data_IF_601733751253
#
_entry.id   IF_601733751253
#
_cell.length_a   1.000
_cell.length_b   1.000
_cell.length_c   1.000
_cell.angle_alpha   90.00
_cell.angle_beta   90.00
_cell.angle_gamma   90.00
#
_symmetry.space_group_name_H-M   'P 1'
#
loop_
_entity.id
_entity.type
_entity.pdbx_description
1 polymer ?
#
# COMPACT_ATOMS: atom_id res chain seq x y z
N UNK A 1 -9.22 -34.71 2.12
CA UNK A 1 -9.88 -33.75 3.15
C UNK A 1 -9.07 -32.15 2.55
N UNK A 2 -10.14 -31.73 3.12
CA UNK A 2 -9.62 -30.18 3.09
C UNK A 2 -9.06 -29.33 4.02
N UNK A 3 -8.03 -28.81 4.06
CA UNK A 3 -7.36 -27.98 5.54
C UNK A 3 -7.45 -26.47 4.90
N UNK A 4 -7.69 -25.95 5.98
CA UNK A 4 -8.24 -24.34 5.62
C UNK A 4 -6.95 -23.81 6.51
N UNK A 5 -6.07 -22.84 6.13
CA UNK A 5 -5.67 -21.90 6.50
C UNK A 5 -5.77 -20.04 6.24
N UNK A 6 -5.74 -19.32 7.56
CA UNK A 6 -6.44 -17.83 7.15
C UNK A 6 -4.51 -17.52 6.94
N UNK A 7 -4.50 -16.27 5.79
CA UNK A 7 -3.17 -15.87 5.16
C UNK A 7 -3.31 -15.00 5.45
N UNK A 8 -2.34 -13.82 5.91
CA UNK A 8 -2.45 -12.73 5.75
C UNK A 8 -0.92 -11.68 5.84
N UNK A 9 -0.79 -10.76 5.58
CA UNK A 9 0.69 -9.92 5.74
C UNK A 9 0.88 -8.34 6.01
N UNK A 10 1.17 -7.49 5.80
CA UNK A 10 1.57 -6.17 5.64
C UNK A 10 0.76 -5.21 6.76
N UNK A 11 0.86 -5.81 7.61
CA UNK A 11 -0.36 -5.26 8.81
C UNK A 11 0.38 -3.83 9.37
N UNK A 12 1.53 -3.96 9.96
CA UNK A 12 2.35 -2.46 9.79
C UNK A 12 1.71 -1.80 11.51
N UNK A 13 1.57 -2.85 12.19
CA UNK A 13 1.46 -2.31 13.49
C UNK A 13 2.55 -1.27 14.46
N UNK A 14 1.24 0.20 14.83
CA UNK A 14 2.28 1.12 15.36
C UNK A 14 2.88 2.08 13.87
N UNK A 15 2.07 2.13 12.64
CA UNK A 15 2.27 2.83 11.60
C UNK A 15 1.96 4.17 11.63
N UNK A 16 2.87 5.15 10.83
CA UNK A 16 2.88 6.61 11.01
C UNK A 16 2.09 6.79 9.97
N UNK A 17 0.67 7.22 10.15
CA UNK A 17 0.10 7.71 9.01
C UNK A 17 0.11 9.52 8.49
N UNK A 18 0.88 10.00 8.70
CA UNK A 18 1.13 11.58 8.57
C UNK A 18 0.92 12.40 7.19
N UNK A 19 1.42 11.26 6.25
CA UNK A 19 1.41 11.34 4.72
C UNK A 19 -0.37 11.36 4.09
N UNK A 20 -1.39 10.88 5.27
CA UNK A 20 -2.20 10.78 5.21
C UNK A 20 -3.56 11.76 6.01
N UNK A 21 -2.34 12.55 6.14
CA UNK A 21 -3.61 13.33 6.89
C UNK A 21 -3.55 13.19 8.29
N UNK A 22 -3.18 11.75 8.95
CA UNK A 22 -3.71 12.11 10.24
C UNK A 22 -3.32 12.20 11.36
N UNK A 23 -3.24 12.97 11.88
CA UNK A 23 -2.85 13.67 13.29
C UNK A 23 -3.77 13.10 14.92
N UNK A 24 -2.99 13.51 15.73
CA UNK A 24 -3.91 13.15 16.87
C UNK A 24 -4.61 12.17 16.99
N UNK A 25 -6.40 12.52 17.21
CA UNK A 25 -6.74 11.21 17.60
C UNK A 25 -6.99 10.54 16.35
N UNK A 26 -7.60 10.74 15.67
CA UNK A 26 -7.08 10.11 14.36
C UNK A 26 -6.12 8.93 13.28
N UNK A 27 -5.15 9.45 14.08
CA UNK A 27 -4.10 8.71 14.20
C UNK A 27 -3.85 7.64 15.18
N UNK A 28 -4.10 7.97 15.93
CA UNK A 28 -4.77 6.94 17.44
C UNK A 28 -5.63 5.70 16.70
N UNK A 29 -7.02 6.31 15.98
CA UNK A 29 -7.50 5.29 15.74
C UNK A 29 -7.47 4.52 14.62
N UNK A 30 -6.54 5.40 13.65
CA UNK A 30 -5.39 4.50 12.24
C UNK A 30 -5.27 3.34 13.33
N UNK A 31 -4.31 3.88 13.77
CA UNK A 31 -3.32 2.45 14.58
C UNK A 31 -4.09 1.42 15.48
N UNK A 32 -5.28 1.95 15.82
CA UNK A 32 -6.05 0.82 16.81
C UNK A 32 -6.82 0.57 15.42
N UNK A 33 -7.35 0.99 14.78
CA UNK A 33 -7.49 0.20 13.35
C UNK A 33 -6.89 -1.45 13.25
N UNK A 34 -5.80 -1.28 13.07
CA UNK A 34 -4.67 -2.03 12.32
C UNK A 34 -4.87 -2.94 13.46
N UNK A 35 -4.72 -2.82 15.11
CA UNK A 35 -5.02 -4.21 15.66
C UNK A 35 -6.23 -4.58 15.83
N UNK A 36 -7.63 -4.17 15.66
CA UNK A 36 -8.35 -4.52 15.09
C UNK A 36 -9.07 -5.40 13.92
N UNK A 37 -8.22 -4.75 12.73
CA UNK A 37 -8.12 -5.75 11.83
C UNK A 37 -7.27 -7.25 12.28
N UNK A 38 -6.09 -7.23 13.17
CA UNK A 38 -5.54 -8.25 13.02
C UNK A 38 -6.46 -9.06 14.30
N UNK A 39 -7.26 -8.55 15.39
CA UNK A 39 -8.21 -9.34 15.96
C UNK A 39 -9.10 -10.04 15.29
N UNK A 40 -9.65 -9.51 13.97
CA UNK A 40 -10.62 -9.09 13.29
C UNK A 40 -10.32 -10.69 12.79
N UNK A 41 -9.46 -10.97 11.75
CA UNK A 41 -8.50 -12.02 11.44
C UNK A 41 -8.46 -13.21 12.12
N UNK A 42 -8.26 -13.30 12.96
CA UNK A 42 -8.43 -14.42 14.19
C UNK A 42 -9.72 -15.05 14.38
N UNK A 43 -10.58 -13.85 14.78
CA UNK A 43 -12.13 -14.47 15.08
C UNK A 43 -12.49 -14.97 13.16
N UNK A 44 -12.48 -14.84 12.43
CA UNK A 44 -12.91 -15.26 11.57
C UNK A 44 -12.05 -16.58 10.70
N UNK A 45 -10.74 -16.26 10.68
CA UNK A 45 -9.95 -17.85 11.02
C UNK A 45 -10.87 -18.87 11.99
N UNK A 46 -11.09 -18.67 13.39
CA UNK A 46 -11.61 -19.59 14.27
C UNK A 46 -13.58 -19.64 13.98
N UNK A 47 -14.07 -18.77 12.92
CA UNK A 47 -14.98 -19.21 12.82
C UNK A 47 -15.27 -19.89 11.45
N UNK A 48 -14.24 -20.20 10.29
CA UNK A 48 -13.71 -20.53 9.49
C UNK A 48 -13.64 -21.84 9.62
N UNK A 49 -13.29 -22.51 10.92
CA UNK A 49 -12.56 -23.42 10.80
C UNK A 49 -11.12 -23.81 10.86
N UNK A 50 -9.88 -22.27 10.41
CA UNK A 50 -8.93 -22.79 10.10
C UNK A 50 -8.05 -23.55 10.54
N UNK A 51 -7.17 -24.36 10.41
CA UNK A 51 -6.19 -24.80 11.20
C UNK A 51 -4.96 -24.01 11.75
N UNK A 52 -4.71 -22.74 10.61
CA UNK A 52 -3.69 -22.31 11.20
C UNK A 52 -3.70 -21.15 10.78
N UNK A 53 -3.46 -19.81 11.25
CA UNK A 53 -2.77 -18.24 10.45
C UNK A 53 -1.37 -18.24 10.32
N UNK A 54 -1.20 -17.82 9.06
CA UNK A 54 -0.11 -17.63 8.27
C UNK A 54 0.18 -16.09 8.09
N UNK A 55 1.25 -15.30 8.78
CA UNK A 55 1.19 -14.28 8.87
C UNK A 55 2.90 -14.09 7.34
N UNK A 56 2.96 -12.95 6.64
CA UNK A 56 4.08 -13.41 5.27
C UNK A 56 4.42 -12.13 5.57
N UNK A 57 4.99 -11.67 7.11
CA UNK A 57 5.90 -10.43 7.37
C UNK A 57 5.11 -9.39 7.47
N UNK A 58 6.13 -8.11 8.03
CA UNK A 58 5.41 -6.78 8.20
C UNK A 58 4.34 -6.65 8.85
N UNK A 59 4.71 -7.34 10.29
CA UNK A 59 3.45 -7.41 11.06
C UNK A 59 3.88 -6.34 11.56
N UNK A 60 4.48 -5.59 11.78
CA UNK A 60 5.22 -4.03 12.98
C UNK A 60 5.99 -3.29 12.31
N UNK A 61 6.46 -2.26 12.69
CA UNK A 61 7.30 -1.27 12.50
C UNK A 61 8.19 -1.46 13.41
N UNK A 62 9.23 -2.09 12.98
CA UNK A 62 10.15 -2.09 14.14
C UNK A 62 10.71 -1.35 15.02
N UNK A 63 10.98 0.26 14.52
CA UNK A 63 11.23 1.05 14.96
C UNK A 63 10.24 2.23 15.71
N UNK A 64 8.91 1.39 16.04
CA UNK A 64 8.18 2.65 16.57
C UNK A 64 7.27 1.35 17.92
N UNK A 65 7.28 0.09 17.59
CA UNK A 65 6.73 -1.14 18.61
C UNK A 65 7.35 -1.37 19.92
N UNK A 66 6.75 -1.00 20.61
CA UNK A 66 7.18 -0.91 21.77
C UNK A 66 6.56 -2.11 22.65
N UNK A 67 7.19 -2.34 23.58
CA UNK A 67 6.59 -3.37 24.72
C UNK A 67 4.88 -3.16 24.61
N UNK A 68 4.16 -2.45 24.84
CA UNK A 68 2.85 -2.81 24.37
C UNK A 68 2.24 -3.56 22.92
N UNK A 69 2.96 -3.09 22.08
CA UNK A 69 2.91 -3.98 20.64
C UNK A 69 3.10 -5.31 21.11
N UNK A 70 3.89 -6.01 21.75
CA UNK A 70 4.39 -7.12 22.27
C UNK A 70 3.54 -7.93 22.78
N UNK A 71 3.22 -7.16 24.27
CA UNK A 71 1.98 -7.91 25.05
C UNK A 71 0.67 -7.83 24.39
N UNK A 72 0.20 -7.20 23.22
CA UNK A 72 -1.14 -7.13 22.61
C UNK A 72 -0.76 -8.12 21.68
N UNK A 73 0.14 -8.36 20.80
CA UNK A 73 0.28 -9.83 20.19
C UNK A 73 0.14 -10.85 20.83
N UNK A 74 1.18 -11.09 21.88
CA UNK A 74 0.90 -12.25 22.93
C UNK A 74 -0.27 -12.61 23.34
N UNK A 75 -1.01 -11.82 23.66
CA UNK A 75 -2.26 -11.69 24.46
C UNK A 75 -2.94 -12.16 23.32
N UNK A 76 -3.48 -11.83 22.09
CA UNK A 76 -3.96 -11.64 21.26
C UNK A 76 -3.68 -13.30 20.43
N UNK A 77 -2.85 -14.03 19.77
CA UNK A 77 -2.13 -14.81 19.65
C UNK A 77 -2.70 -15.91 20.97
N UNK A 78 -2.38 -15.94 21.76
CA UNK A 78 -2.77 -16.94 23.13
C UNK A 78 -4.38 -17.32 22.90
N UNK A 79 -4.98 -16.12 22.41
CA UNK A 79 -6.43 -16.42 22.54
C UNK A 79 -6.80 -17.10 21.41
N UNK A 80 -6.13 -17.20 20.55
CA UNK A 80 -6.45 -18.30 19.19
C UNK A 80 -6.11 -19.96 19.52
N UNK A 81 -5.27 -19.96 20.78
CA UNK A 81 -5.05 -21.44 20.73
C UNK A 81 -6.33 -22.16 21.01
N UNK A 82 -6.18 -23.67 20.20
CA UNK A 82 -5.38 -24.41 19.57
C UNK A 82 -4.56 -24.26 18.41
N UNK A 83 -5.25 -23.20 17.54
CA UNK A 83 -4.66 -22.79 16.41
C UNK A 83 -3.62 -22.69 16.22
N UNK A 84 -3.05 -23.04 15.19
CA UNK A 84 -1.31 -22.43 15.02
C UNK A 84 -1.42 -20.84 14.45
N UNK A 85 -0.47 -20.19 14.54
CA UNK A 85 0.51 -19.19 13.85
C UNK A 85 1.81 -19.22 13.46
N UNK A 86 1.61 -18.92 12.40
CA UNK A 86 3.29 -19.12 11.82
C UNK A 86 3.44 -17.82 10.97
N UNK A 87 5.06 -17.43 12.06
CA UNK A 87 5.03 -16.16 11.29
C UNK A 87 6.61 -16.17 10.41
N UNK A 88 7.02 -15.50 9.28
CA UNK A 88 7.94 -15.11 8.64
C UNK A 88 8.24 -13.69 8.35
N UNK A 89 9.27 -13.38 9.14
CA UNK A 89 9.16 -11.46 9.36
C UNK A 89 9.89 -10.98 7.90
N UNK A 90 9.34 -10.12 7.83
CA UNK A 90 9.58 -9.20 6.78
C UNK A 90 10.60 -8.55 6.55
N UNK A 91 10.80 -7.37 6.09
CA UNK A 91 11.81 -6.38 5.97
C UNK A 91 11.43 -4.90 7.05
N UNK A 92 10.23 -4.90 7.79
CA UNK A 92 9.80 -3.46 8.25
C UNK A 92 10.09 -4.50 9.87
N UNK A 93 9.75 -5.79 10.20
CA UNK A 93 9.75 -6.11 11.11
C UNK A 93 10.74 -7.59 11.01
N UNK A 94 12.15 -7.44 10.71
CA UNK A 94 13.15 -8.01 10.56
C UNK A 94 14.12 -8.69 11.84
N UNK A 95 14.15 -10.00 12.37
CA UNK A 95 14.41 -10.49 12.85
C UNK A 95 16.06 -10.13 13.57
N UNK A 96 16.11 -9.21 13.55
CA UNK A 96 17.09 -8.13 14.49
C UNK A 96 17.24 -8.37 15.92
N UNK A 97 18.66 -8.35 16.95
CA UNK A 97 18.74 -8.45 18.15
C UNK A 97 17.86 -7.99 18.52
N UNK A 98 17.42 -6.73 18.25
CA UNK A 98 16.34 -6.00 19.12
C UNK A 98 14.50 -5.94 18.90
N UNK A 99 14.51 -7.15 17.74
CA UNK A 99 13.38 -7.18 17.58
C UNK A 99 12.20 -7.79 18.33
N UNK A 100 10.54 -7.66 18.58
CA UNK A 100 9.64 -8.07 19.56
C UNK A 100 9.89 -9.70 19.04
N UNK A 101 10.41 -10.08 18.03
CA UNK A 101 10.07 -11.28 17.72
C UNK A 101 11.22 -12.27 18.95
N UNK A 102 12.48 -11.02 18.95
CA UNK A 102 13.13 -12.18 20.28
C UNK A 102 12.71 -11.38 21.90
N UNK A 103 12.22 -10.51 22.04
CA UNK A 103 11.49 -10.07 23.35
C UNK A 103 10.47 -10.48 23.93
N UNK A 104 9.60 -10.69 23.01
CA UNK A 104 8.30 -10.97 23.36
C UNK A 104 8.71 -13.25 24.02
N UNK A 105 7.86 -13.09 24.92
CA UNK A 105 7.51 -14.46 25.55
C UNK A 105 5.86 -15.26 24.27
N UNK A 106 6.47 -15.88 23.49
CA UNK A 106 5.76 -16.13 22.68
C UNK A 106 4.45 -17.31 22.72
N UNK A 107 3.20 -17.51 23.03
CA UNK A 107 2.68 -18.64 22.93
C UNK A 107 2.94 -19.58 22.74
N UNK A 108 2.81 -21.22 23.18
CA UNK A 108 3.24 -22.23 22.59
C UNK A 108 2.29 -22.07 20.81
N UNK A 109 1.39 -22.14 20.53
CA UNK A 109 0.81 -22.02 19.56
C UNK A 109 1.48 -21.11 18.29
N UNK A 110 2.81 -20.08 19.18
CA UNK A 110 2.99 -19.69 17.54
C UNK A 110 4.18 -20.28 17.54
N UNK A 111 4.72 -19.86 16.19
CA UNK A 111 6.34 -20.71 15.85
C UNK A 111 6.64 -19.16 14.30
N UNK A 112 8.16 -18.49 15.25
CA UNK A 112 8.23 -17.58 14.16
C UNK A 112 9.85 -18.31 13.73
N UNK A 113 9.37 -18.41 12.45
CA UNK A 113 10.86 -18.37 11.18
C UNK A 113 12.28 -17.70 11.91
N UNK A 114 13.28 -18.25 11.67
CA UNK A 114 14.70 -18.31 12.39
C UNK A 114 15.75 -17.49 11.29
N UNK A 115 15.58 -18.59 10.07
CA UNK A 115 16.32 -18.69 9.41
C UNK A 115 16.02 -17.77 7.76
N UNK A 116 17.26 -17.37 7.26
CA UNK A 116 17.05 -16.69 6.07
C UNK A 116 17.06 -18.15 4.69
N UNK A 117 17.32 -19.38 5.42
CA UNK A 117 16.91 -20.23 4.34
C UNK A 117 15.43 -21.31 4.92
N UNK A 118 14.84 -21.62 3.85
CA UNK A 118 13.18 -22.32 4.53
C UNK A 118 13.57 -23.57 4.86
N UNK A 119 12.60 -23.43 6.44
CA UNK A 119 12.82 -24.46 7.89
C UNK A 119 11.44 -25.07 7.65
N UNK A 120 11.34 -26.10 7.77
CA UNK A 120 9.75 -26.68 7.46
C UNK A 120 9.14 -26.91 8.78
N UNK A 121 7.85 -26.69 8.79
CA UNK A 121 7.36 -26.98 9.73
C UNK A 121 5.88 -27.81 9.35
N UNK A 122 5.78 -28.90 10.39
CA UNK A 122 4.74 -29.48 9.36
C UNK A 122 3.36 -29.21 10.47
N UNK A 123 2.05 -29.19 9.78
CA UNK A 123 1.44 -28.33 10.46
C UNK A 123 -0.06 -29.44 10.98
N UNK A 124 0.04 -30.38 9.96
CA UNK A 124 -0.73 -32.00 10.05
C UNK A 124 -0.17 -33.14 9.40
N UNK A 125 -0.38 -33.75 9.49
CA UNK A 125 0.02 -35.04 8.27
C UNK A 125 -0.14 -34.81 6.84
N UNK A 126 0.73 -34.73 6.31
CA UNK A 126 0.94 -34.09 4.84
C UNK A 126 0.79 -32.99 4.53
N UNK A 127 0.72 -31.94 5.47
CA UNK A 127 0.47 -30.66 5.08
C UNK A 127 2.19 -29.88 5.75
N UNK A 128 2.75 -29.35 4.98
CA UNK A 128 4.29 -28.60 6.10
C UNK A 128 4.60 -27.17 4.87
N UNK A 129 4.41 -26.16 5.86
CA UNK A 129 5.00 -24.97 5.18
C UNK A 129 6.16 -24.75 5.54
N UNK A 130 7.54 -24.32 4.77
CA UNK A 130 8.22 -23.54 4.61
C UNK A 130 8.49 -22.42 4.73
N UNK A 131 9.07 -21.73 6.00
CA UNK A 131 9.24 -20.29 5.98
C UNK A 131 10.63 -20.06 6.64
N UNK A 132 10.70 -18.87 6.04
CA UNK A 132 12.01 -18.57 6.06
C UNK A 132 12.23 -16.72 7.14
N UNK A 133 12.84 -16.25 7.23
CA UNK A 133 12.98 -14.55 8.17
C UNK A 133 13.95 -13.81 7.73
N UNK A 134 13.26 -12.46 7.04
CA UNK A 134 14.48 -11.47 7.39
C UNK A 134 15.01 -11.54 8.04
N UNK A 135 16.91 -11.19 7.81
CA UNK A 135 17.70 -11.24 9.24
C UNK A 135 18.13 -9.11 9.14
N UNK A 136 17.69 -8.69 8.07
CA UNK A 136 18.09 -7.63 8.05
C UNK A 136 17.34 -6.70 7.29
N UNK A 137 16.79 -5.16 7.18
CA UNK A 137 16.10 -4.90 6.07
C UNK A 137 15.94 -4.96 4.65
N UNK A 138 17.27 -5.10 4.51
CA UNK A 138 17.34 -4.57 2.99
C UNK A 138 17.90 -6.31 2.51
N UNK A 139 17.15 -7.26 2.69
CA UNK A 139 17.83 -8.79 2.39
C UNK A 139 17.46 -8.75 0.81
N UNK A 140 18.71 -9.27 0.09
CA UNK A 140 18.88 -9.63 -1.27
C UNK A 140 18.62 -10.87 -1.62
N UNK A 141 18.72 -11.62 -0.57
CA UNK A 141 18.60 -13.48 -1.34
C UNK A 141 17.33 -13.59 -1.48
N UNK A 142 17.38 -14.70 -2.55
CA UNK A 142 16.37 -15.49 -2.68
C UNK A 142 15.45 -16.35 -2.40
N UNK A 143 14.47 -15.93 -1.93
CA UNK A 143 13.75 -17.12 -0.74
C UNK A 143 13.61 -18.50 -1.67
N UNK A 144 13.30 -18.51 -2.24
CA UNK A 144 13.20 -19.68 -3.51
C UNK A 144 14.68 -20.46 -3.23
N UNK A 145 15.67 -19.94 -2.96
CA UNK A 145 17.41 -20.63 -3.67
C UNK A 145 17.69 -21.79 -2.69
N UNK A 146 17.26 -22.38 -1.70
CA UNK A 146 17.07 -23.25 -1.05
C UNK A 146 16.23 -24.52 -1.02
N UNK A 147 15.61 -24.44 -2.07
CA UNK A 147 13.96 -25.39 -1.84
C UNK A 147 14.41 -26.80 -1.65
N UNK A 148 13.51 -27.05 -0.95
CA UNK A 148 14.38 -28.91 -0.91
C UNK A 148 13.91 -29.89 -2.56
N UNK A 149 14.90 -30.04 -3.23
CA UNK A 149 14.66 -30.40 -4.37
C UNK A 149 13.97 -32.04 -4.41
N UNK A 150 13.32 -32.23 -3.81
CA UNK A 150 12.71 -33.99 -4.01
C UNK A 150 11.73 -33.04 -2.10
N UNK A 151 10.84 -32.86 -2.39
CA UNK A 151 9.45 -32.82 -1.67
C UNK A 151 9.11 -33.94 -1.07
N UNK A 152 8.91 -34.45 0.51
CA UNK A 152 8.42 -35.60 0.92
C UNK A 152 7.12 -36.10 0.13
N UNK A 153 6.75 -36.85 0.84
CA UNK A 153 5.02 -37.25 0.85
C UNK A 153 4.52 -36.32 1.57
N UNK A 154 2.96 -35.77 0.50
CA UNK A 154 2.78 -34.40 0.98
C UNK A 154 2.67 -33.16 0.51
N UNK A 155 2.15 -32.47 0.61
CA UNK A 155 1.58 -30.91 0.25
C UNK A 155 2.47 -29.99 0.54
N UNK A 156 3.11 -28.99 0.06
CA UNK A 156 4.10 -28.35 0.40
C UNK A 156 3.68 -26.96 0.39
N UNK A 157 3.92 -25.71 1.34
CA UNK A 157 3.58 -24.26 1.16
C UNK A 157 4.64 -23.42 1.16
N UNK A 158 5.23 -22.75 0.75
CA UNK A 158 6.20 -21.65 1.25
C UNK A 158 5.35 -20.66 1.92
N UNK A 159 6.28 -19.91 3.01
CA UNK A 159 5.78 -18.70 4.03
C UNK A 159 7.04 -17.60 3.78
N UNK A 160 6.93 -16.83 2.72
CA UNK A 160 7.76 -15.23 3.22
C UNK A 160 7.80 -14.25 2.52
N UNK A 161 8.40 -12.99 3.50
CA UNK A 161 8.32 -11.81 2.80
C UNK A 161 9.08 -11.83 1.35
N UNK A 162 8.97 -10.94 -0.06
CA UNK A 162 9.65 -11.26 -0.83
C UNK A 162 8.79 -10.75 -2.09
N UNK A 163 9.40 -9.86 -2.88
CA UNK A 163 9.77 -8.94 -4.28
C UNK A 163 9.34 -10.05 -4.85
N UNK A 164 8.22 -10.78 -5.98
CA UNK A 164 7.90 -10.75 -7.25
C UNK A 164 8.12 -9.93 -8.17
N UNK A 165 9.11 -10.72 -9.17
CA UNK A 165 9.71 -9.42 -10.15
C UNK A 165 8.72 -9.47 -11.57
N UNK A 166 8.46 -9.96 -12.01
CA UNK A 166 7.43 -10.17 -12.87
C UNK A 166 5.98 -9.35 -12.93
N UNK A 167 6.36 -9.02 -11.36
CA UNK A 167 4.23 -7.87 -11.45
C UNK A 167 4.78 -6.81 -10.36
N UNK A 168 6.45 -6.47 -10.18
CA UNK A 168 7.10 -5.83 -9.06
C UNK A 168 5.76 -4.74 -9.74
N UNK A 169 5.37 -3.62 -8.09
CA UNK A 169 4.69 -2.24 -8.57
C UNK A 169 5.89 -1.06 -8.63
N UNK A 170 5.87 -0.28 -9.94
CA UNK A 170 6.75 0.97 -9.98
C UNK A 170 6.83 1.54 -8.43
N UNK A 171 8.28 1.77 -8.40
CA UNK A 171 8.89 2.36 -7.62
C UNK A 171 8.79 1.50 -6.11
N UNK A 172 8.82 0.31 -6.14
CA UNK A 172 8.54 -0.37 -5.30
C UNK A 172 9.97 -1.05 -4.56
N UNK A 173 10.51 -1.12 -3.86
CA UNK A 173 11.86 -1.46 -3.29
C UNK A 173 11.87 -3.20 -4.00
N UNK A 174 12.78 -3.47 -3.44
CA UNK A 174 13.21 -5.10 -3.85
C UNK A 174 14.12 -5.57 -2.77
N UNK A 175 13.32 -6.80 -1.77
CA UNK A 175 14.09 -7.51 -0.75
C UNK A 175 13.46 -8.71 -1.18
N UNK A 176 14.04 -9.71 -1.01
CA UNK A 176 13.55 -11.12 -1.17
C UNK A 176 13.38 -10.95 -2.70
N UNK A 177 14.15 -11.12 -3.49
CA UNK A 177 13.37 -11.28 -4.77
C UNK A 177 13.05 -12.44 -5.68
N UNK A 178 12.37 -13.29 -6.29
CA UNK A 178 11.82 -14.71 -7.11
C UNK A 178 11.19 -13.90 -8.19
N UNK A 179 11.10 -15.28 -9.07
CA UNK A 179 10.46 -15.46 -9.96
C UNK A 179 8.90 -16.45 -9.69
N UNK A 180 7.42 -16.05 -10.00
CA UNK A 180 6.30 -16.99 -9.44
C UNK A 180 6.61 -18.04 -10.14
N UNK A 181 6.81 -17.97 -11.30
CA UNK A 181 7.24 -19.74 -12.34
C UNK A 181 7.96 -20.26 -11.58
N UNK A 182 9.03 -20.42 -10.76
CA UNK A 182 9.40 -21.00 -9.47
C UNK A 182 9.18 -21.38 -8.23
N UNK A 183 8.01 -21.01 -8.20
CA UNK A 183 7.30 -21.65 -6.87
C UNK A 183 7.06 -22.97 -7.32
N UNK A 184 6.18 -23.51 -8.54
CA UNK A 184 6.30 -24.57 -8.65
C UNK A 184 7.16 -25.72 -9.21
N UNK A 185 8.08 -25.27 -9.74
CA UNK A 185 9.39 -25.95 -10.22
C UNK A 185 10.36 -26.13 -8.73
N UNK A 186 10.41 -25.65 -7.39
CA UNK A 186 10.73 -25.33 -6.36
C UNK A 186 9.82 -26.57 -5.49
N UNK A 187 8.96 -27.19 -5.86
CA UNK A 187 7.75 -28.45 -5.55
C UNK A 187 7.41 -27.80 -4.14
N UNK A 188 6.63 -26.35 -4.30
CA UNK A 188 5.65 -25.83 -3.43
C UNK A 188 4.40 -25.62 -4.38
N UNK A 189 3.22 -26.17 -3.36
CA UNK A 189 1.92 -26.20 -4.27
C UNK A 189 1.23 -24.54 -3.84
N UNK A 190 2.11 -23.57 -2.92
CA UNK A 190 1.76 -22.35 -3.28
C UNK A 190 2.88 -21.92 -2.59
N UNK A 191 3.21 -20.06 -2.72
CA UNK A 191 3.81 -19.35 -1.55
C UNK A 191 2.81 -18.53 -1.34
N UNK A 192 2.85 -18.24 0.09
CA UNK A 192 2.20 -17.70 0.95
C UNK A 192 3.19 -16.22 1.29
N UNK A 193 2.82 -15.21 0.44
CA UNK A 193 4.01 -14.26 0.70
C UNK A 193 3.44 -12.54 1.06
N UNK A 194 4.12 -11.88 1.84
CA UNK A 194 4.05 -10.53 1.92
C UNK A 194 4.87 -9.78 0.80
N UNK A 195 4.89 -8.60 1.05
CA UNK A 195 5.41 -7.23 0.71
C UNK A 195 4.56 -6.41 0.10
N UNK A 196 3.77 -7.04 -1.17
CA UNK A 196 3.02 -6.41 -1.71
C UNK A 196 1.89 -5.88 -1.14
N UNK A 197 1.18 -4.57 -1.07
CA UNK A 197 0.28 -3.79 -0.40
C UNK A 197 -1.13 -4.42 -1.15
N UNK A 198 -0.79 -4.71 -2.61
CA UNK A 198 -2.04 -4.79 -3.58
C UNK A 198 -2.58 -6.44 -3.49
N UNK A 199 -3.54 -6.65 -3.22
CA UNK A 199 -4.09 -8.17 -3.12
C UNK A 199 -3.33 -8.98 -4.78
N UNK A 200 -3.29 -10.12 -4.89
CA UNK A 200 -3.05 -10.81 -5.74
C UNK A 200 -2.86 -12.41 -5.56
N UNK A 201 -3.74 -13.02 -6.27
CA UNK A 201 -4.09 -14.33 -6.06
C UNK A 201 -3.45 -14.93 -7.90
N UNK A 202 -3.04 -15.72 -7.44
CA UNK A 202 -3.03 -16.01 -9.06
C UNK A 202 -2.67 -18.11 -8.74
N UNK A 203 -3.67 -18.80 -8.70
CA UNK A 203 -3.30 -20.20 -8.40
C UNK A 203 -3.04 -20.77 -9.45
N UNK A 204 -2.65 -20.25 -10.64
CA UNK A 204 -1.99 -20.78 -11.94
C UNK A 204 -0.25 -21.53 -11.33
N UNK A 205 0.22 -20.06 -10.96
CA UNK A 205 1.81 -20.07 -10.07
C UNK A 205 1.46 -20.65 -8.94
N UNK A 206 0.58 -20.17 -8.44
CA UNK A 206 0.46 -20.62 -6.69
C UNK A 206 1.09 -19.32 -5.95
N UNK A 207 1.17 -18.56 -6.44
CA UNK A 207 1.21 -17.05 -5.37
C UNK A 207 0.31 -16.35 -4.86
N UNK A 208 0.97 -15.92 -3.98
CA UNK A 208 -0.73 -15.25 -2.91
C UNK A 208 0.07 -14.34 -1.92
N UNK A 209 -0.54 -12.92 -2.63
CA UNK A 209 -0.27 -12.14 -2.14
C UNK A 209 -1.53 -11.35 -1.22
N UNK A 210 -2.17 -11.28 -0.05
CA UNK A 210 -3.21 -11.11 0.55
C UNK A 210 -3.69 -9.43 0.31
N UNK A 211 -2.22 -8.71 0.09
CA UNK A 211 -2.04 -7.10 0.60
C UNK A 211 -2.34 -6.86 1.68
N UNK A 212 -2.07 -5.46 2.12
CA UNK A 212 -2.47 -4.91 3.46
C UNK A 212 -3.81 -4.97 4.00
N UNK A 213 -3.97 -5.31 5.26
CA UNK A 213 -5.83 -5.52 5.71
C UNK A 213 -6.56 -4.07 6.01
N UNK A 214 -5.94 -3.18 6.06
CA UNK A 214 -6.55 -1.95 5.92
C UNK A 214 -5.63 -0.79 5.31
N UNK A 215 -5.62 -0.09 4.56
CA UNK A 215 -5.42 1.11 4.06
C UNK A 215 -4.16 1.66 4.50
N UNK A 216 -3.07 1.82 3.89
CA UNK A 216 -1.76 2.13 4.60
C UNK A 216 -1.41 3.24 3.65
N UNK A 217 -1.87 3.95 2.69
CA UNK A 217 -2.24 5.10 1.58
C UNK A 217 -2.73 5.22 0.82
N UNK A 218 -3.04 5.95 -0.25
CA UNK A 218 -4.43 6.14 -0.68
C UNK A 218 -4.05 5.26 -1.93
N UNK A 219 -3.34 4.98 -2.09
CA UNK A 219 -2.56 3.66 -3.58
C UNK A 219 -3.48 2.45 -2.99
N UNK A 220 -3.52 1.99 -1.77
CA UNK A 220 -4.26 1.26 -1.50
C UNK A 220 -5.84 0.87 -1.35
N UNK A 221 -6.14 1.33 -2.28
CA UNK A 221 -8.12 1.73 -2.84
C UNK A 221 -8.92 -0.18 -2.28
N UNK A 222 -9.54 0.28 -2.13
CA UNK A 222 -11.18 -1.11 -2.80
C UNK A 222 -10.91 -2.28 -1.18
N UNK A 223 -11.76 -3.42 -1.83
CA UNK A 223 -11.33 -4.32 -0.54
C UNK A 223 -10.41 -5.21 0.10
N UNK A 224 -10.17 -5.15 1.15
CA UNK A 224 -8.67 -5.47 1.37
C UNK A 224 -8.89 -6.54 2.82
N UNK A 225 -8.23 -7.58 3.53
CA UNK A 225 -7.97 -8.43 4.46
C UNK A 225 -7.88 -9.42 4.04
N UNK A 226 -7.46 -10.44 4.78
CA UNK A 226 -6.95 -11.91 4.84
C UNK A 226 -7.58 -12.73 4.03
N UNK A 227 -7.07 -13.65 3.45
CA UNK A 227 -6.96 -14.83 1.99
C UNK A 227 -7.28 -15.45 2.99
N UNK A 228 -8.12 -16.75 2.71
CA UNK A 228 -8.60 -17.93 3.09
C UNK A 228 -7.58 -19.10 2.41
N UNK A 229 -6.50 -19.77 2.30
CA UNK A 229 -6.21 -20.77 1.43
C UNK A 229 -6.43 -22.39 1.46
N UNK A 230 -7.64 -22.98 0.74
CA UNK A 230 -8.17 -23.93 1.13
C UNK A 230 -6.90 -25.16 0.25
N UNK A 231 -6.44 -26.24 1.20
CA UNK A 231 -5.46 -27.13 0.49
C UNK A 231 -6.08 -28.33 0.76
N UNK A 232 -6.20 -29.11 -0.75
CA UNK A 232 -6.41 -30.91 -0.41
C UNK A 232 -5.70 -31.46 -0.44
N UNK A 233 -5.60 -33.22 0.44
CA UNK A 233 -4.56 -33.64 0.37
C UNK A 233 -4.16 -34.00 -0.97
N UNK A 234 -4.50 -33.72 -2.16
CA UNK A 234 -3.97 -33.53 -4.31
C UNK A 234 -2.70 -32.70 -3.91
N UNK A 235 -3.04 -31.39 -3.26
CA UNK A 235 -2.04 -30.48 -3.60
C UNK A 235 -2.94 -29.26 -4.19
N UNK A 236 -4.15 -29.27 -4.39
CA UNK A 236 -5.14 -28.19 -5.21
C UNK A 236 -4.88 -27.59 -4.12
N UNK A 237 -4.96 -26.12 -4.27
CA UNK A 237 -4.89 -24.80 -3.86
C UNK A 237 -5.80 -24.27 -4.36
N UNK A 238 -6.34 -23.41 -3.47
CA UNK A 238 -7.75 -22.20 -3.84
C UNK A 238 -7.99 -21.18 -2.57
N UNK A 239 -7.67 -20.16 -3.42
CA UNK A 239 -7.37 -18.72 -2.81
C UNK A 239 -9.14 -17.87 -2.95
N UNK A 240 -9.23 -17.70 -1.46
CA UNK A 240 -11.06 -17.03 -1.22
C UNK A 240 -10.14 -15.50 -0.65
N UNK A 241 -10.30 -14.37 -0.83
CA UNK A 241 -10.58 -13.44 -0.32
C UNK A 241 -11.70 -13.34 0.72
N UNK A 242 -11.42 -12.35 1.88
CA UNK A 242 -12.29 -11.89 2.65
C UNK A 242 -12.17 -10.26 2.81
N UNK A 243 -12.78 -9.41 2.29
CA UNK A 243 -13.25 -7.57 2.89
C UNK A 243 -12.96 -7.95 3.86
N UNK A 244 -12.42 -7.33 5.16
CA UNK A 244 -12.74 -6.54 6.05
C UNK A 244 -12.12 -5.92 6.83
N UNK A 245 -11.84 -4.77 5.86
CA UNK A 245 -11.12 -3.75 6.14
C UNK A 245 -12.43 -2.61 6.83
N UNK A 246 -12.30 -1.83 7.68
CA UNK A 246 -13.26 -1.20 7.99
C UNK A 246 -12.80 0.34 7.63
N UNK A 247 -11.46 0.71 7.29
CA UNK A 247 -11.25 2.13 6.56
C UNK A 247 -11.26 1.68 5.14
N UNK A 248 -11.26 3.30 4.18
CA UNK A 248 -11.39 3.16 2.94
C UNK A 248 -9.98 4.60 2.39
N UNK A 249 -9.54 4.30 1.46
CA UNK A 249 -9.26 5.35 0.91
C UNK A 249 -9.04 5.44 -0.68
N UNK A 250 -9.08 6.85 -1.08
CA UNK A 250 -9.39 6.78 -2.41
C UNK A 250 -8.62 8.09 -2.87
N UNK A 251 -8.25 8.19 -4.51
CA UNK A 251 -7.38 8.89 -5.06
C UNK A 251 -8.18 9.74 -5.90
N UNK A 252 -8.63 10.84 -5.97
CA UNK A 252 -10.07 11.66 -6.38
C UNK A 252 -9.22 12.87 -7.72
N UNK A 253 -9.06 12.06 -9.22
CA UNK A 253 -8.87 13.37 -10.05
C UNK A 253 -9.75 14.33 -9.93
N UNK A 254 -9.65 15.99 -9.60
CA UNK A 254 -10.35 17.04 -9.99
C UNK A 254 -9.54 17.58 -11.12
N UNK A 255 -10.70 18.67 -11.91
CA UNK A 255 -9.75 19.57 -12.91
C UNK A 255 -10.15 21.12 -12.54
N UNK A 256 -9.99 21.88 -11.91
CA UNK A 256 -10.31 22.76 -11.82
C UNK A 256 -9.92 23.91 -13.20
N UNK A 257 -9.88 24.10 -14.00
CA UNK A 257 -9.82 24.84 -15.42
C UNK A 257 -10.90 26.02 -15.60
N UNK A 258 -12.24 25.56 -14.90
CA UNK A 258 -13.29 26.31 -15.34
C UNK A 258 -13.34 27.06 -13.57
N UNK A 259 -12.99 26.85 -12.65
CA UNK A 259 -13.17 27.24 -11.14
C UNK A 259 -12.05 28.75 -11.70
N UNK A 260 -13.40 29.76 -11.62
CA UNK A 260 -13.36 31.15 -10.76
C UNK A 260 -13.02 31.50 -9.74
N UNK A 261 -13.08 30.85 -8.71
CA UNK A 261 -13.15 31.23 -7.18
C UNK A 261 -12.07 29.67 -6.33
N UNK A 262 -11.90 30.33 -5.16
CA UNK A 262 -11.84 29.14 -4.23
C UNK A 262 -13.24 28.33 -3.76
N UNK A 263 -13.79 28.61 -3.92
CA UNK A 263 -15.12 28.30 -3.62
C UNK A 263 -15.54 27.40 -4.43
N UNK A 264 -15.49 27.58 -5.92
CA UNK A 264 -15.89 27.13 -6.95
C UNK A 264 -14.85 25.60 -6.99
N UNK A 265 -13.61 25.93 -6.65
CA UNK A 265 -12.91 25.16 -6.50
C UNK A 265 -13.23 23.84 -5.05
N UNK A 266 -13.49 24.59 -4.31
CA UNK A 266 -14.30 23.73 -2.77
C UNK A 266 -15.51 22.85 -3.46
N UNK A 267 -16.48 23.45 -4.16
CA UNK A 267 -17.56 22.86 -4.50
C UNK A 267 -17.14 21.67 -5.56
N UNK A 268 -16.45 21.72 -6.90
CA UNK A 268 -16.03 20.77 -7.55
C UNK A 268 -15.30 19.76 -7.13
N UNK A 269 -14.48 19.95 -6.07
CA UNK A 269 -13.67 19.19 -5.03
C UNK A 269 -14.59 18.25 -4.27
N UNK A 270 -15.80 19.02 -3.67
CA UNK A 270 -17.14 18.41 -2.82
C UNK A 270 -17.84 17.58 -3.63
N UNK A 271 -17.99 17.73 -4.90
CA UNK A 271 -18.75 17.17 -5.80
C UNK A 271 -17.89 15.57 -6.54
N UNK A 272 -17.18 15.80 -6.61
CA UNK A 272 -15.94 14.90 -7.15
C UNK A 272 -15.58 13.67 -6.24
N UNK A 273 -15.27 14.39 -4.76
CA UNK A 273 -15.39 13.46 -3.95
C UNK A 273 -16.48 12.68 -3.23
N UNK A 274 -17.68 13.37 -3.54
CA UNK A 274 -19.03 12.35 -3.06
C UNK A 274 -19.28 11.55 -4.01
N UNK A 275 -18.80 11.78 -5.38
CA UNK A 275 -19.11 10.53 -6.09
C UNK A 275 -18.20 9.36 -6.37
N UNK A 276 -17.50 9.36 -5.19
CA UNK A 276 -16.57 7.93 -5.09
C UNK A 276 -17.86 7.06 -4.82
N UNK A 277 -18.83 7.69 -3.87
CA UNK A 277 -19.85 6.78 -3.70
C UNK A 277 -19.38 5.96 -1.66
N UNK A 278 -18.67 6.62 -0.69
CA UNK A 278 -18.51 6.20 0.51
C UNK A 278 -19.26 6.04 1.39
N UNK A 279 -19.66 4.40 1.63
CA UNK A 279 -20.34 3.59 2.63
C UNK A 279 -19.98 4.59 4.18
N UNK A 280 -19.14 5.22 4.88
CA UNK A 280 -18.55 5.58 6.04
C UNK A 280 -17.64 6.59 6.07
N UNK A 281 -18.23 7.72 5.62
CA UNK A 281 -17.38 9.09 5.90
C UNK A 281 -16.18 9.20 6.62
N UNK A 282 -16.78 8.70 8.30
CA UNK A 282 -15.96 9.11 9.24
C UNK A 282 -14.71 7.96 9.39
N UNK A 283 -14.66 7.24 8.49
CA UNK A 283 -13.26 6.20 8.07
C UNK A 283 -13.17 6.17 6.86
N UNK A 284 -13.29 7.36 5.91
CA UNK A 284 -12.99 7.48 4.43
C UNK A 284 -11.95 8.27 4.20
N UNK A 285 -11.01 8.39 3.47
CA UNK A 285 -9.57 9.20 3.72
C UNK A 285 -9.78 9.39 2.36
N UNK A 286 -9.40 10.76 1.19
CA UNK A 286 -9.47 11.00 0.05
C UNK A 286 -8.28 11.55 0.02
N UNK A 287 -7.33 11.46 -1.21
CA UNK A 287 -6.39 12.61 -1.69
C UNK A 287 -7.53 12.90 -3.35
N UNK A 288 -7.08 14.17 -3.07
CA UNK A 288 -7.57 14.93 -3.99
C UNK A 288 -6.40 15.11 -4.93
N UNK A 289 -6.26 14.74 -6.47
CA UNK A 289 -5.18 14.78 -7.44
C UNK A 289 -5.80 16.33 -8.40
N UNK A 290 -5.62 17.67 -7.77
CA UNK A 290 -6.05 19.11 -8.37
C UNK A 290 -5.74 19.31 -9.42
N UNK A 291 -5.77 19.48 -10.49
CA UNK A 291 -5.20 19.90 -11.85
C UNK A 291 -5.67 20.79 -12.75
N UNK A 292 -5.09 21.15 -13.82
CA UNK A 292 -6.17 22.80 -14.78
C UNK A 292 -5.33 24.01 -14.45
N UNK A 293 -5.24 24.96 -15.37
CA UNK A 293 -5.14 25.74 -15.57
C UNK A 293 -5.81 26.86 -14.49
N UNK A 294 -5.51 27.55 -12.94
CA UNK A 294 -6.47 28.48 -12.27
C UNK A 294 -6.04 29.85 -12.65
N UNK A 295 -6.71 30.82 -12.88
CA UNK A 295 -6.37 32.14 -12.90
C UNK A 295 -5.50 32.61 -11.70
N UNK A 296 -5.07 33.06 -12.34
CA UNK A 296 -3.79 34.16 -11.10
C UNK A 296 -4.14 34.74 -9.87
N UNK A 297 -5.76 35.44 -10.12
CA UNK A 297 -6.22 35.91 -8.86
C UNK A 297 -6.76 34.89 -8.17
N UNK A 298 -6.96 33.39 -8.41
CA UNK A 298 -7.16 32.98 -7.56
C UNK A 298 -5.90 32.55 -6.56
N UNK A 299 -5.94 32.79 -5.48
CA UNK A 299 -4.81 31.97 -4.43
C UNK A 299 -5.81 30.76 -3.70
N UNK A 300 -5.58 29.56 -4.34
CA UNK A 300 -5.00 28.71 -4.05
C UNK A 300 -4.44 28.03 -2.53
N UNK A 301 -4.97 27.78 -1.71
CA UNK A 301 -4.06 26.89 -0.61
C UNK A 301 -4.81 25.78 -0.09
N UNK A 302 -4.09 24.81 -0.19
CA UNK A 302 -4.67 23.41 -0.32
C UNK A 302 -5.02 22.78 1.26
N UNK A 303 -4.62 23.56 2.15
CA UNK A 303 -5.41 23.37 3.41
C UNK A 303 -6.43 24.03 3.85
N UNK A 304 -6.93 24.89 3.03
CA UNK A 304 -8.29 25.52 3.47
C UNK A 304 -9.25 24.74 2.16
N UNK A 305 -8.80 24.52 1.12
CA UNK A 305 -9.57 23.23 0.62
C UNK A 305 -9.92 21.77 1.27
N UNK A 306 -8.96 20.98 2.06
CA UNK A 306 -8.89 19.91 2.77
C UNK A 306 -9.96 20.17 3.67
N UNK A 307 -9.73 21.00 4.51
CA UNK A 307 -10.59 21.59 5.80
C UNK A 307 -11.72 21.47 5.30
N UNK A 308 -12.52 22.54 3.92
CA UNK A 308 -13.85 23.06 3.54
C UNK A 308 -14.19 21.55 3.34
N UNK A 309 -13.48 20.48 2.37
CA UNK A 309 -14.32 19.37 1.49
C UNK A 309 -13.87 18.25 3.00
N UNK A 310 -13.44 18.50 3.82
CA UNK A 310 -13.68 17.19 5.02
C UNK A 310 -14.68 17.78 5.66
N UNK A 311 -15.05 18.95 6.50
CA UNK A 311 -16.31 19.50 6.68
C UNK A 311 -17.05 19.24 6.17
N UNK A 312 -17.58 19.65 5.09
CA UNK A 312 -18.56 19.33 4.18
C UNK A 312 -19.15 18.08 4.18
N UNK A 313 -18.10 16.67 3.93
CA UNK A 313 -18.45 15.44 3.75
C UNK A 313 -18.64 14.63 5.07
N UNK A 314 -17.91 15.38 5.90
CA UNK A 314 -17.88 14.61 7.41
C UNK A 314 -17.05 13.30 6.92
N UNK A 315 -15.99 13.86 6.49
CA UNK A 315 -14.47 12.94 5.90
C UNK A 315 -13.52 12.33 6.90
N UNK A 316 -12.33 11.27 7.22
CA UNK A 316 -11.88 11.11 7.91
C UNK A 316 -10.62 12.03 7.90
N UNK A 317 -10.25 11.85 7.05
CA UNK A 317 -8.86 13.09 6.07
C UNK A 317 -9.22 13.40 4.61
N UNK A 318 -9.06 14.91 4.28
CA UNK A 318 -8.73 15.12 2.83
C UNK A 318 -7.10 15.49 2.67
N UNK A 319 -6.39 15.05 2.01
CA UNK A 319 -5.53 15.99 1.44
C UNK A 319 -5.36 16.18 -0.01
N UNK A 320 -5.00 17.40 -0.36
CA UNK A 320 -4.89 17.85 -1.81
C UNK A 320 -3.67 18.13 -2.23
N UNK A 321 -3.42 17.36 -3.57
CA UNK A 321 -1.83 16.93 -4.24
C UNK A 321 -2.51 18.34 -5.04
N UNK A 322 -1.81 19.65 -5.02
CA UNK A 322 -2.12 20.64 -6.32
C UNK A 322 -1.21 20.33 -7.20
N UNK A 323 -1.85 20.07 -8.27
CA UNK A 323 -0.92 19.89 -9.71
C UNK A 323 -1.41 21.17 -10.91
N UNK A 324 -1.93 22.19 -9.92
CA UNK A 324 -2.87 23.04 -11.09
C UNK A 324 -1.58 24.01 -11.54
N UNK A 325 -1.67 24.72 -12.82
CA UNK A 325 -0.78 25.64 -13.42
C UNK A 325 -1.92 27.01 -13.39
N UNK A 326 -1.01 27.96 -13.36
CA UNK A 326 -1.68 29.54 -13.60
C UNK A 326 -2.02 29.49 -14.74
N UNK A 327 -3.19 30.00 -15.04
CA UNK A 327 -3.89 29.78 -16.69
C UNK A 327 -3.24 31.33 -17.33
N UNK A 328 -2.83 31.01 -18.15
CA UNK A 328 -1.89 31.75 -19.28
C UNK A 328 -2.71 32.32 -20.13
N UNK A 329 -3.15 33.25 -20.23
CA UNK A 329 -4.01 34.02 -21.73
C UNK A 329 -2.39 34.50 -22.83
N UNK A 330 -2.74 33.71 -23.17
CA UNK A 330 -1.43 33.82 -24.57
C UNK A 330 -2.04 34.32 -25.49
N UNK A 331 -3.21 34.05 -25.87
CA UNK A 331 -3.91 35.48 -26.87
C UNK A 331 -3.40 37.24 -26.20
N UNK A 332 -3.56 37.38 -25.11
CA UNK A 332 -3.65 38.77 -24.74
C UNK A 332 -2.26 38.98 -24.58
N UNK A 333 -0.92 37.89 -23.90
CA UNK A 333 0.55 38.21 -23.98
C UNK A 333 0.81 38.70 -25.29
N UNK A 334 0.48 37.53 -25.93
CA UNK A 334 0.74 38.01 -27.79
C UNK A 334 0.89 38.96 -28.00
N UNK A 335 -0.06 40.56 -27.51
CA UNK A 335 -0.33 41.43 -27.96
C UNK A 335 0.43 42.37 -26.89
N UNK A 336 1.01 42.04 -25.64
CA UNK A 336 1.47 43.28 -24.63
C UNK A 336 3.17 43.56 -25.48
N UNK A 337 2.61 45.10 -25.31
CA UNK A 337 4.20 45.52 -25.32
C UNK A 337 5.12 45.73 -24.12
N UNK A 338 5.44 44.35 -23.50
CA UNK A 338 5.91 43.98 -22.24
C UNK A 338 7.10 43.06 -22.58
N UNK A 339 8.06 42.89 -21.64
CA UNK A 339 9.17 42.09 -21.54
C UNK A 339 7.99 40.48 -21.84
N UNK A 340 7.20 40.44 -21.28
CA UNK A 340 6.24 39.12 -21.09
C UNK A 340 5.87 38.71 -22.76
N UNK A 341 5.34 39.82 -23.02
CA UNK A 341 4.72 39.80 -24.59
C UNK A 341 6.00 39.35 -25.73
N UNK A 342 7.13 39.71 -25.23
CA UNK A 342 8.10 39.91 -26.36
C UNK A 342 8.51 38.22 -25.88
N UNK A 343 8.52 37.88 -24.78
CA UNK A 343 9.39 36.16 -24.19
C UNK A 343 8.10 35.31 -25.01
N UNK A 344 6.92 35.63 -24.77
CA UNK A 344 5.57 35.07 -25.64
C UNK A 344 6.17 34.66 -27.50
N UNK A 345 6.55 35.76 -27.97
CA UNK A 345 6.20 36.12 -29.25
C UNK A 345 7.18 35.00 -29.65
N UNK A 346 8.39 35.18 -28.75
CA UNK A 346 9.50 34.52 -29.22
C UNK A 346 9.65 33.03 -29.09
N UNK A 347 8.93 32.19 -27.69
CA UNK A 347 8.94 31.09 -27.51
C UNK A 347 7.99 30.88 -28.59
N UNK A 348 6.59 31.11 -28.81
CA UNK A 348 5.74 30.52 -29.51
C UNK A 348 6.34 30.73 -31.02
N UNK A 349 7.24 31.49 -31.25
CA UNK A 349 7.70 31.17 -32.47
C UNK A 349 8.81 30.19 -32.79
N UNK A 350 9.57 30.00 -32.28
CA UNK A 350 10.38 29.11 -31.67
C UNK A 350 9.62 27.54 -32.27
N UNK A 351 8.63 27.36 -31.53
CA UNK A 351 8.01 26.20 -31.18
C UNK A 351 7.30 25.97 -32.09
N UNK A 352 6.93 27.00 -33.24
CA UNK A 352 6.07 26.62 -34.70
C UNK A 352 6.80 26.14 -35.85
N UNK A 353 8.32 26.01 -35.29
CA UNK A 353 9.36 25.58 -36.37
C UNK A 353 10.04 24.33 -35.91
N UNK A 354 9.87 23.64 -34.59
CA UNK A 354 10.60 22.96 -33.85
C UNK A 354 9.44 21.33 -33.99
N UNK A 355 10.37 20.81 -34.27
CA UNK A 355 9.95 19.17 -34.28
C UNK A 355 9.32 18.79 -33.06
N UNK A 356 8.70 17.85 -32.65
CA UNK A 356 7.22 16.84 -32.06
C UNK A 356 7.64 17.01 -30.45
N UNK A 357 9.00 16.72 -30.50
CA UNK A 357 9.95 16.72 -29.16
C UNK A 357 10.59 17.73 -28.54
N UNK A 358 11.07 18.78 -29.46
CA UNK A 358 11.36 20.03 -28.60
C UNK A 358 10.63 20.88 -28.65
N UNK A 359 8.98 20.72 -29.46
CA UNK A 359 8.35 21.41 -29.24
C UNK A 359 7.62 21.79 -27.91
N UNK A 360 7.30 20.43 -27.94
CA UNK A 360 7.57 20.04 -25.83
C UNK A 360 8.16 20.74 -24.96
N UNK A 361 9.32 20.42 -25.16
CA UNK A 361 10.24 21.78 -24.59
C UNK A 361 10.24 22.81 -24.24
N UNK A 362 9.86 23.77 -25.73
CA UNK A 362 9.72 24.70 -25.62
C UNK A 362 8.15 25.52 -25.16
N UNK A 363 7.19 24.53 -25.37
CA UNK A 363 5.93 24.32 -24.32
C UNK A 363 6.24 24.86 -22.86
N UNK A 364 7.18 23.79 -22.43
CA UNK A 364 7.41 23.81 -20.85
C UNK A 364 8.51 25.00 -20.48
N UNK A 365 9.52 25.57 -21.49
CA UNK A 365 9.69 26.25 -21.42
C UNK A 365 8.90 27.74 -21.58
N UNK A 366 7.94 27.68 -22.36
CA UNK A 366 7.03 29.14 -22.31
C UNK A 366 6.40 29.17 -20.97
N UNK A 367 5.63 28.02 -20.77
CA UNK A 367 5.03 28.09 -18.94
C UNK A 367 5.73 28.25 -18.34
N UNK A 368 7.23 27.90 -17.76
CA UNK A 368 8.02 28.08 -16.36
C UNK A 368 8.29 29.40 -16.62
N UNK A 369 8.51 30.04 -18.04
CA UNK A 369 9.06 31.57 -18.20
C UNK A 369 8.07 32.62 -17.59
N UNK A 370 6.75 32.13 -17.70
CA UNK A 370 5.69 33.33 -17.46
C UNK A 370 5.13 33.45 -15.93
N UNK A 371 5.79 31.91 -15.48
CA UNK A 371 5.34 31.84 -14.44
C UNK A 371 6.35 32.67 -13.43
N UNK A 372 7.94 32.29 -13.71
CA UNK A 372 9.08 33.59 -13.42
C UNK A 372 8.56 34.73 -13.38
N UNK A 373 8.14 35.24 -14.83
CA UNK A 373 7.59 36.89 -14.95
C UNK A 373 6.61 37.18 -14.24
N UNK A 374 5.65 36.53 -13.75
CA UNK A 374 4.13 36.96 -12.93
C UNK A 374 5.31 36.67 -11.28
N UNK A 375 6.34 36.43 -11.06
CA UNK A 375 6.28 36.56 -9.79
C UNK A 375 6.10 34.95 -9.26
N UNK A 376 5.80 33.95 -9.43
CA UNK A 376 5.15 32.83 -9.33
C UNK A 376 6.27 31.89 -9.04
N UNK A 377 6.17 30.97 -7.72
CA UNK A 377 7.47 30.08 -7.48
C UNK A 377 7.44 29.02 -8.35
N UNK A 378 8.90 28.81 -9.57
CA UNK A 378 8.65 27.93 -10.50
C UNK A 378 9.47 26.49 -9.86
N UNK A 379 8.73 25.48 -9.41
CA UNK A 379 8.64 23.98 -9.59
C UNK A 379 8.76 23.50 -10.56
N UNK A 380 9.69 22.56 -10.70
CA UNK A 380 10.20 21.92 -11.83
C UNK A 380 9.30 20.62 -11.55
N UNK A 381 9.18 19.57 -12.18
CA UNK A 381 7.61 18.64 -11.96
C UNK A 381 8.58 17.30 -12.81
#
# INVERSE_FOLDING_TARGET
MTTRLLHLADLHLDRVFAAMGCQGELARRRRQGLREALSGAGRLAMELGCSAVTIGGDLYEHERAGVDTGRFLAHTFASWQPMQILIAPGNHDALLPGSLYRRVEWPSNVTVFGSTELEPVELIDGLTIWGLAHREPAWQGDPLAGSPATPGSGVHLALFHGAELGSRPEGKSIHGPFHAERIREAGFAAALCGHYHQRRMDSSSGLLYPGTPEPLGFDDEGGRGPVVVEVTDRGDVKFIAHDTNRWSAFTVPCDAEECGSVEAVIDAVTMHCASTGFSDPERTMIRVDLSGAIDASVSLDAFTVELAVRERLNLAAVKVRDLTSPFIDLESALQEESTRGAFVRAATAAAADADPDEAEVLQDALRYGLMALSGSEVGLR
#
